data_IF_180484091447
#
_entry.id   IF_180484091447
#
_cell.length_a   1.000
_cell.length_b   1.000
_cell.length_c   1.000
_cell.angle_alpha   90.00
_cell.angle_beta   90.00
_cell.angle_gamma   90.00
#
_symmetry.space_group_name_H-M   'P 1'
#
loop_
_entity.id
_entity.type
_entity.pdbx_description
1 polymer ?
#
# COMPACT_ATOMS: atom_id res chain seq x y z
N UNK A 1 -18.24 11.03 -8.98
CA UNK A 1 -18.19 9.91 -7.45
C UNK A 1 -17.05 8.68 -8.13
N UNK A 2 -15.89 8.58 -8.51
CA UNK A 2 -14.52 8.09 -8.39
C UNK A 2 -13.35 8.19 -7.85
N UNK A 3 -13.66 8.88 -6.42
CA UNK A 3 -12.88 9.27 -5.62
C UNK A 3 -12.98 8.90 -4.11
N UNK A 4 -14.31 7.99 -4.07
CA UNK A 4 -14.28 7.30 -2.57
C UNK A 4 -13.63 6.14 -2.50
N UNK A 5 -12.73 6.34 -1.27
CA UNK A 5 -12.44 5.39 -0.71
C UNK A 5 -12.86 4.41 0.34
N UNK A 6 -13.51 2.97 -0.37
CA UNK A 6 -14.47 2.24 0.79
C UNK A 6 -14.23 2.14 2.30
N UNK A 7 -12.77 2.15 2.29
CA UNK A 7 -12.32 2.10 4.12
C UNK A 7 -13.03 3.46 4.95
N UNK A 8 -12.39 4.61 4.23
CA UNK A 8 -12.75 5.86 4.68
C UNK A 8 -13.95 5.83 4.99
N UNK A 9 -15.29 5.82 3.99
CA UNK A 9 -16.38 5.70 3.96
C UNK A 9 -16.77 4.89 5.06
N UNK A 10 -16.50 3.47 5.20
CA UNK A 10 -16.99 2.87 6.43
C UNK A 10 -16.80 3.20 7.64
N UNK A 11 -15.25 3.81 7.87
CA UNK A 11 -14.89 4.38 9.30
C UNK A 11 -15.95 5.57 9.56
N UNK A 12 -16.30 6.33 8.43
CA UNK A 12 -17.01 7.62 8.45
C UNK A 12 -18.49 7.24 8.87
N UNK A 13 -19.31 6.24 8.19
CA UNK A 13 -20.51 5.61 8.54
C UNK A 13 -20.31 5.24 9.87
N UNK A 14 -19.55 4.23 10.62
CA UNK A 14 -19.21 3.92 12.20
C UNK A 14 -18.93 4.75 13.02
N UNK A 15 -18.71 5.89 12.35
CA UNK A 15 -18.46 7.39 13.49
C UNK A 15 -19.97 8.14 13.73
N UNK A 16 -20.11 8.08 12.33
CA UNK A 16 -22.05 8.86 12.35
C UNK A 16 -23.10 7.89 12.75
N UNK A 17 -22.77 6.68 13.12
CA UNK A 17 -23.81 5.98 13.33
C UNK A 17 -24.80 6.08 14.64
N UNK A 18 -26.14 6.40 14.10
CA UNK A 18 -27.00 6.49 15.67
C UNK A 18 -27.77 6.25 15.58
N UNK A 19 -27.74 5.62 16.51
CA UNK A 19 -28.69 4.04 17.38
C UNK A 19 -30.22 5.01 17.74
N UNK A 20 -30.39 6.43 17.65
CA UNK A 20 -31.41 6.84 18.39
C UNK A 20 -32.67 7.76 17.40
N UNK A 21 -31.99 7.01 15.92
CA UNK A 21 -32.50 8.14 14.36
C UNK A 21 -33.84 7.58 15.00
N UNK A 22 -35.11 8.52 13.88
CA UNK A 22 -35.84 8.65 14.37
C UNK A 22 -36.48 9.24 12.60
N UNK A 23 -36.92 8.21 11.91
CA UNK A 23 -37.30 8.40 10.60
C UNK A 23 -38.44 9.28 10.34
N UNK A 24 -39.11 10.48 9.88
CA UNK A 24 -40.07 10.80 9.77
C UNK A 24 -40.22 11.00 8.12
N UNK A 25 -41.53 9.83 7.57
CA UNK A 25 -41.87 10.13 6.67
C UNK A 25 -43.72 10.57 7.08
N UNK A 26 -44.43 9.60 6.93
CA UNK A 26 -46.35 10.43 7.12
C UNK A 26 -46.59 10.57 8.41
N UNK A 27 -45.65 9.18 9.28
CA UNK A 27 -45.69 9.67 10.63
C UNK A 27 -44.25 9.00 10.93
N UNK A 28 -43.54 9.38 12.38
CA UNK A 28 -42.22 8.78 12.85
C UNK A 28 -42.18 7.39 13.38
N UNK A 29 -41.39 6.94 12.96
CA UNK A 29 -41.38 5.43 13.55
C UNK A 29 -39.71 5.20 13.20
N UNK A 30 -39.38 4.14 14.23
CA UNK A 30 -37.95 3.28 14.42
C UNK A 30 -37.88 2.45 13.35
N UNK A 31 -36.42 1.95 12.82
CA UNK A 31 -36.57 0.80 11.99
C UNK A 31 -35.72 -0.33 13.47
N UNK A 32 -35.46 -1.29 13.53
CA UNK A 32 -34.88 -2.37 14.66
C UNK A 32 -33.98 -2.59 13.34
N UNK A 33 -34.33 -2.98 12.18
CA UNK A 33 -33.48 -3.43 11.18
C UNK A 33 -31.97 -2.58 10.80
N UNK A 34 -32.30 -1.41 10.80
CA UNK A 34 -31.57 0.22 10.59
C UNK A 34 -31.02 0.36 11.41
N UNK A 35 -31.40 0.58 12.59
CA UNK A 35 -30.69 0.96 14.29
C UNK A 35 -30.55 0.31 14.96
N UNK A 36 -29.48 -0.80 14.87
CA UNK A 36 -29.30 -2.12 15.36
C UNK A 36 -27.39 -1.80 15.78
N UNK A 37 -27.22 -2.47 17.51
CA UNK A 37 -26.39 -2.08 18.08
C UNK A 37 -25.54 -3.10 17.46
N UNK A 38 -25.94 -4.40 17.22
CA UNK A 38 -25.17 -5.78 17.13
C UNK A 38 -24.31 -5.00 15.45
N UNK A 39 -25.22 -4.38 15.00
CA UNK A 39 -24.63 -4.42 13.58
C UNK A 39 -23.52 -3.02 13.35
N UNK A 40 -23.56 -2.41 14.78
CA UNK A 40 -22.67 -1.43 15.13
C UNK A 40 -21.52 -2.05 15.66
N UNK A 41 -21.61 -2.73 16.36
CA UNK A 41 -20.52 -3.58 17.50
C UNK A 41 -19.27 -4.02 16.47
N UNK A 42 -19.88 -5.57 15.91
CA UNK A 42 -19.66 -6.07 14.75
C UNK A 42 -18.92 -5.11 13.89
N UNK A 43 -19.54 -3.93 12.78
CA UNK A 43 -18.83 -3.58 12.26
C UNK A 43 -17.37 -2.63 12.64
N UNK A 44 -17.33 -2.43 14.11
CA UNK A 44 -15.98 -1.73 14.53
C UNK A 44 -15.46 -2.67 15.18
N UNK A 45 -15.99 -4.14 15.39
CA UNK A 45 -14.75 -5.64 15.62
C UNK A 45 -14.12 -5.55 14.18
N UNK A 46 -14.83 -5.69 12.94
CA UNK A 46 -14.06 -6.14 11.52
C UNK A 46 -13.08 -4.80 11.41
N UNK A 47 -13.64 -4.04 11.74
CA UNK A 47 -13.00 -2.75 11.12
C UNK A 47 -11.23 -2.60 12.27
N UNK A 48 -11.18 -3.01 13.23
CA UNK A 48 -10.50 -2.92 14.14
C UNK A 48 -9.80 -4.23 13.70
N UNK A 49 -10.11 -5.53 13.43
CA UNK A 49 -9.55 -6.89 13.00
C UNK A 49 -8.40 -6.42 11.73
N UNK A 50 -9.38 -6.12 10.67
CA UNK A 50 -8.50 -5.71 9.56
C UNK A 50 -7.70 -4.64 9.73
N UNK A 51 -7.67 -3.21 10.67
CA UNK A 51 -6.57 -2.45 10.56
C UNK A 51 -5.13 -3.08 11.01
N UNK A 52 -5.62 -4.20 12.18
CA UNK A 52 -4.55 -4.83 13.15
C UNK A 52 -3.82 -5.38 12.14
N UNK A 53 -4.04 -5.78 11.16
CA UNK A 53 -3.17 -6.63 9.74
C UNK A 53 -2.89 -6.02 9.10
N UNK A 54 -3.51 -4.62 8.53
CA UNK A 54 -3.11 -3.54 8.13
C UNK A 54 -1.59 -3.08 8.62
N UNK A 55 -1.65 -2.88 9.72
CA UNK A 55 -0.37 -2.64 11.07
C UNK A 55 0.90 -3.59 11.10
N UNK A 56 0.35 -4.77 10.79
CA UNK A 56 1.62 -6.07 10.47
C UNK A 56 1.99 -6.03 9.62
N UNK A 57 1.32 -6.09 8.53
CA UNK A 57 1.31 -5.69 7.05
C UNK A 57 2.46 -4.81 6.98
N UNK A 58 2.20 -3.31 7.00
CA UNK A 58 2.77 -1.92 7.15
C UNK A 58 4.26 -2.32 7.69
N UNK A 59 4.94 -2.95 8.96
CA UNK A 59 5.91 -3.18 9.68
C UNK A 59 6.59 -4.08 9.30
N UNK A 60 5.99 -5.24 8.48
CA UNK A 60 6.50 -6.32 7.41
C UNK A 60 7.44 -5.61 6.94
N UNK A 61 6.54 -4.27 5.62
CA UNK A 61 6.86 -3.72 4.46
C UNK A 61 8.15 -2.88 5.38
N UNK A 62 7.55 -1.99 5.86
CA UNK A 62 9.03 -1.46 6.58
C UNK A 62 10.35 -2.18 6.80
N UNK A 63 10.39 -3.43 7.65
CA UNK A 63 11.85 -4.26 7.24
C UNK A 63 12.12 -4.52 6.00
N UNK A 64 11.91 -5.06 5.36
CA UNK A 64 11.66 -4.97 3.91
C UNK A 64 12.43 -4.28 3.27
N UNK A 65 12.13 -2.90 3.19
CA UNK A 65 12.45 -1.53 2.69
C UNK A 65 14.00 -1.66 3.66
N UNK A 66 14.28 -2.22 4.63
CA UNK A 66 15.88 -1.50 5.54
C UNK A 66 16.42 -2.85 4.63
N UNK A 67 15.83 -4.18 4.65
CA UNK A 67 16.35 -5.58 4.57
C UNK A 67 17.43 -5.32 2.97
N UNK A 68 16.49 -4.62 2.41
CA UNK A 68 16.97 -4.24 0.82
C UNK A 68 17.31 -2.70 0.39
N UNK A 69 18.29 -2.45 1.82
CA UNK A 69 19.08 -1.43 1.89
C UNK A 69 18.34 0.01 0.65
N UNK A 70 16.84 -0.05 0.25
CA UNK A 70 16.53 0.90 -0.16
C UNK A 70 16.32 1.84 0.36
N UNK A 71 16.27 2.07 1.71
CA UNK A 71 16.18 3.35 2.65
C UNK A 71 17.81 4.39 2.84
N UNK A 72 18.95 3.78 2.08
CA UNK A 72 19.92 4.16 1.48
C UNK A 72 19.90 4.99 -0.08
N UNK A 73 19.30 4.99 -0.09
CA UNK A 73 19.40 5.46 -1.72
C UNK A 73 18.30 7.63 -1.15
N UNK A 74 19.04 7.94 -1.32
CA UNK A 74 18.85 9.28 -0.69
C UNK A 74 18.59 9.95 -1.70
N UNK A 75 18.42 9.76 -2.67
CA UNK A 75 17.68 10.54 -3.98
C UNK A 75 16.22 10.09 -4.20
N UNK A 76 16.02 8.78 -3.35
CA UNK A 76 14.65 7.75 -3.83
C UNK A 76 13.55 8.54 -3.03
N UNK A 77 12.64 9.37 -3.59
CA UNK A 77 11.19 9.36 -2.72
C UNK A 77 10.72 8.15 -1.86
N UNK A 78 10.50 8.07 -0.39
CA UNK A 78 10.25 7.16 0.38
C UNK A 78 8.66 7.09 0.82
N UNK A 79 7.94 6.27 -0.52
CA UNK A 79 6.30 6.74 -0.40
C UNK A 79 5.70 4.90 0.18
N UNK A 80 6.71 4.86 1.01
CA UNK A 80 6.22 3.09 2.15
C UNK A 80 4.19 3.42 2.14
N UNK A 81 4.22 4.24 3.05
CA UNK A 81 2.72 4.28 3.88
C UNK A 81 1.96 5.03 2.74
N UNK A 82 2.05 5.65 2.03
CA UNK A 82 1.64 6.37 0.53
C UNK A 82 0.72 5.00 0.13
N UNK A 83 1.70 4.33 -0.90
CA UNK A 83 2.02 2.99 -1.57
C UNK A 83 1.07 2.24 -1.09
N UNK A 84 1.20 2.06 0.27
CA UNK A 84 0.31 0.78 1.23
C UNK A 84 -0.70 1.11 1.46
N UNK A 85 -1.23 2.41 1.89
CA UNK A 85 -2.54 3.20 2.26
C UNK A 85 -3.08 3.50 0.61
N UNK A 86 -3.04 3.45 -0.34
CA UNK A 86 -3.36 3.29 -1.83
C UNK A 86 -3.79 2.16 -1.74
N UNK A 87 -3.46 0.78 -2.25
CA UNK A 87 -3.93 -0.44 -1.66
C UNK A 87 -4.79 -0.70 -0.74
N UNK A 88 -4.24 -0.60 0.37
CA UNK A 88 -5.64 -0.88 1.25
C UNK A 88 -6.71 -0.52 1.07
N UNK A 89 -6.98 1.01 0.66
CA UNK A 89 -7.99 1.67 0.63
C UNK A 89 -8.66 1.28 -0.40
N UNK A 90 -8.28 0.51 -1.41
CA UNK A 90 -9.45 -0.75 -2.46
C UNK A 90 -9.16 -2.05 -1.85
N UNK A 91 -8.18 -2.71 -1.73
CA UNK A 91 -8.43 -3.96 -1.10
C UNK A 91 -8.13 -4.34 0.20
N UNK A 92 -8.99 -4.09 0.98
CA UNK A 92 -9.07 -3.89 2.48
C UNK A 92 -9.37 -5.04 3.14
N UNK A 93 -9.66 -6.35 2.48
CA UNK A 93 -9.97 -7.83 2.93
C UNK A 93 -8.88 -8.67 3.42
N UNK A 94 -8.98 -9.06 4.61
CA UNK A 94 -7.85 -9.79 5.18
C UNK A 94 -7.44 -10.56 4.18
N UNK A 95 -8.02 -12.10 3.59
CA UNK A 95 -7.17 -12.70 2.78
C UNK A 95 -6.62 -11.57 1.42
N UNK A 96 -6.62 -10.95 0.95
CA UNK A 96 -6.20 -9.62 -0.06
C UNK A 96 -4.46 -9.31 0.42
N UNK A 97 -4.04 -9.96 1.37
CA UNK A 97 -2.72 -10.08 2.13
C UNK A 97 -1.38 -9.62 1.08
N UNK A 98 -1.24 -11.15 0.81
CA UNK A 98 -0.40 -10.78 0.03
C UNK A 98 -0.52 -9.60 -1.51
N UNK A 99 -1.65 -9.86 -1.97
CA UNK A 99 -2.21 -8.68 -2.99
C UNK A 99 -1.22 -7.65 -3.10
N UNK A 100 -1.96 -7.21 -1.45
CA UNK A 100 -1.53 -5.83 -1.06
C UNK A 100 0.09 -5.67 -0.54
N UNK A 101 1.04 -6.63 0.11
CA UNK A 101 2.22 -6.75 -0.06
C UNK A 101 3.07 -6.86 -1.31
N UNK A 102 2.75 -7.48 -2.69
CA UNK A 102 3.28 -7.44 -3.80
C UNK A 102 3.33 -6.14 -4.32
N UNK A 103 1.98 -5.61 -4.56
CA UNK A 103 1.53 -4.32 -4.98
C UNK A 103 2.51 -3.52 -4.34
N UNK A 104 2.56 -3.05 -2.88
CA UNK A 104 3.47 -2.38 -2.51
C UNK A 104 4.32 -2.64 -2.35
N UNK A 105 5.37 -2.83 -3.04
CA UNK A 105 6.50 -3.80 -3.10
C UNK A 105 6.98 -3.03 -4.43
N UNK A 106 6.06 -3.55 -5.56
CA UNK A 106 5.95 -3.10 -7.14
C UNK A 106 6.10 -1.36 -7.26
N UNK A 107 5.04 -0.82 -6.42
CA UNK A 107 4.68 0.47 -6.07
C UNK A 107 6.21 1.06 -5.70
N UNK A 108 6.79 0.98 -4.90
CA UNK A 108 8.00 1.39 -4.06
C UNK A 108 9.37 1.22 -5.20
N UNK A 109 9.49 0.16 -6.42
CA UNK A 109 10.15 -0.19 -6.88
C UNK A 109 9.88 0.42 -8.20
N UNK A 110 8.90 0.89 -8.35
CA UNK A 110 8.34 1.38 -9.71
C UNK A 110 8.79 3.25 -9.32
N UNK A 111 8.59 3.42 -7.97
CA UNK A 111 8.73 4.64 -7.39
C UNK A 111 10.46 5.44 -7.70
N UNK A 112 11.57 4.00 -6.70
CA UNK A 112 12.73 4.07 -6.95
C UNK A 112 13.26 4.07 -8.24
N UNK A 113 12.77 3.64 -8.88
CA UNK A 113 13.54 3.23 -10.16
C UNK A 113 13.02 5.12 -11.25
N UNK A 114 11.92 5.14 -11.06
CA UNK A 114 11.56 6.31 -12.07
C UNK A 114 12.01 7.71 -11.23
N UNK A 115 12.50 7.49 -9.96
CA UNK A 115 13.27 8.78 -8.91
C UNK A 115 15.02 8.16 -9.67
N UNK A 116 15.50 7.15 -9.84
CA UNK A 116 16.83 6.79 -10.49
C UNK A 116 16.54 7.71 -11.82
N UNK A 117 16.24 7.25 -12.81
CA UNK A 117 16.03 7.74 -14.29
C UNK A 117 15.92 9.44 -14.50
N UNK A 118 15.21 9.55 -13.71
CA UNK A 118 15.09 11.22 -13.65
C UNK A 118 16.34 12.23 -12.81
N UNK A 119 16.59 11.87 -11.86
CA UNK A 119 17.08 12.69 -10.94
C UNK A 119 18.25 11.74 -10.60
N UNK A 120 17.94 10.46 -10.16
CA UNK A 120 19.52 9.94 -9.34
C UNK A 120 20.65 9.33 -10.07
N UNK A 121 20.83 8.71 -11.38
CA UNK A 121 21.44 8.33 -11.81
C UNK A 121 22.15 9.13 -12.97
N UNK A 122 23.31 8.72 -12.92
CA UNK A 122 24.40 8.88 -13.81
C UNK A 122 24.24 8.52 -15.28
N UNK A 123 24.44 8.77 -16.53
CA UNK A 123 24.55 8.24 -17.78
C UNK A 123 24.97 6.53 -17.83
N UNK A 124 26.49 6.72 -17.11
CA UNK A 124 27.08 5.25 -16.76
C UNK A 124 25.80 4.06 -16.23
N UNK A 125 25.07 4.67 -15.10
CA UNK A 125 24.74 3.86 -14.38
C UNK A 125 23.20 3.94 -14.50
N UNK A 126 22.69 4.51 -15.44
CA UNK A 126 21.38 4.04 -16.55
C UNK A 126 21.66 3.51 -17.58
N UNK A 127 22.84 3.30 -17.82
CA UNK A 127 22.92 2.47 -19.43
C UNK A 127 23.12 0.84 -18.67
N UNK A 128 24.06 1.11 -17.58
CA UNK A 128 24.30 -0.10 -16.99
C UNK A 128 23.05 -1.28 -16.44
N UNK A 129 22.15 -0.15 -15.77
CA UNK A 129 20.97 -0.81 -14.98
C UNK A 129 19.94 -1.20 -16.31
N UNK A 130 20.31 -0.95 -17.76
CA UNK A 130 19.06 -1.04 -18.69
C UNK A 130 20.07 -2.33 -18.98
N UNK A 131 21.25 -2.36 -19.73
CA UNK A 131 21.89 -3.75 -19.86
C UNK A 131 21.36 -5.13 -18.83
N UNK A 132 21.53 -4.77 -17.64
CA UNK A 132 21.35 -5.75 -16.92
C UNK A 132 20.14 -6.18 -16.83
N UNK A 133 19.12 -5.32 -16.86
CA UNK A 133 17.31 -6.06 -17.36
C UNK A 133 17.25 -6.59 -18.41
N UNK A 134 17.75 -5.63 -19.51
CA UNK A 134 18.11 -6.79 -20.65
C UNK A 134 18.03 -7.94 -21.18
N UNK A 135 19.63 -8.00 -20.28
CA UNK A 135 20.17 -9.59 -20.30
C UNK A 135 19.85 -10.41 -19.14
N UNK A 136 18.37 -9.90 -18.42
CA UNK A 136 18.24 -11.14 -17.34
C UNK A 136 17.95 -12.51 -17.80
N UNK A 137 17.16 -12.75 -19.10
CA UNK A 137 16.66 -13.93 -19.64
C UNK A 137 18.39 -14.78 -19.81
N UNK A 138 19.63 -14.20 -19.91
CA UNK A 138 20.69 -14.73 -20.63
C UNK A 138 21.38 -15.25 -19.54
N UNK A 139 21.19 -15.73 -18.14
CA UNK A 139 21.45 -16.08 -17.24
C UNK A 139 23.49 -16.36 -16.89
N UNK A 140 24.26 -15.41 -17.58
CA UNK A 140 25.46 -15.57 -18.16
C UNK A 140 26.17 -14.42 -17.98
N UNK A 141 25.38 -13.01 -17.84
CA UNK A 141 26.24 -11.76 -17.64
C UNK A 141 26.89 -11.87 -16.37
N UNK A 142 28.30 -11.49 -16.49
CA UNK A 142 28.64 -11.71 -14.48
C UNK A 142 28.31 -10.09 -14.22
N UNK A 143 27.48 -10.01 -13.11
CA UNK A 143 26.99 -8.92 -12.68
C UNK A 143 27.49 -7.61 -11.91
N UNK A 144 27.79 -7.31 -12.80
CA UNK A 144 29.19 -6.08 -13.09
C UNK A 144 27.96 -4.87 -12.79
N UNK A 145 27.90 -4.94 -11.23
CA UNK A 145 26.98 -3.36 -11.04
C UNK A 145 28.45 -2.53 -10.93
N UNK A 146 27.81 -1.13 -11.84
CA UNK A 146 29.14 -0.02 -11.94
C UNK A 146 28.88 1.00 -10.51
N UNK A 147 27.82 1.05 -9.61
CA UNK A 147 27.51 1.00 -8.48
C UNK A 147 26.57 0.77 -7.32
N UNK A 148 26.87 0.85 -6.16
CA UNK A 148 26.27 0.49 -4.94
C UNK A 148 24.83 0.83 -5.25
N UNK A 149 24.33 1.96 -5.85
CA UNK A 149 22.78 2.02 -6.49
C UNK A 149 22.19 1.31 -7.28
N UNK A 150 23.09 1.09 -8.28
CA UNK A 150 22.41 -0.27 -9.23
C UNK A 150 22.30 -1.56 -8.39
N UNK A 151 23.57 -2.16 -7.69
CA UNK A 151 23.33 -2.93 -7.16
C UNK A 151 22.16 -3.34 -6.38
N UNK A 152 21.76 -2.21 -5.56
CA UNK A 152 20.79 -2.13 -4.38
C UNK A 152 19.35 -2.30 -5.34
N UNK A 153 19.27 -1.34 -6.66
CA UNK A 153 18.27 -1.66 -7.43
C UNK A 153 17.77 -2.64 -7.82
N UNK A 154 18.81 -3.13 -8.53
CA UNK A 154 18.53 -4.63 -9.41
C UNK A 154 17.92 -5.61 -8.18
N UNK A 155 19.18 -6.02 -6.94
CA UNK A 155 19.03 -6.95 -6.12
C UNK A 155 17.65 -7.09 -5.23
N UNK A 156 16.48 -6.75 -5.21
CA UNK A 156 15.21 -6.58 -4.62
C UNK A 156 14.86 -8.21 -4.61
#
# INVERSE_FOLDING_TARGET
PHASLERLESRSSIEQYNLDSIQVLKTSYRCSTIENRDLLVLSVEDFNMCQSIHQKELKHLERWVKDRRLDHLKFARQKLTYAYFSITSVLFSPELSQARISWTKNAILTTVMDDFFVVGGTEEELVNITELIEGWEDGHLATNYCSEQVEIIFSV
#
